data_IF_471552725819
#
_entry.id   IF_471552725819
#
_cell.length_a   1.000
_cell.length_b   1.000
_cell.length_c   1.000
_cell.angle_alpha   90.00
_cell.angle_beta   90.00
_cell.angle_gamma   90.00
#
_symmetry.space_group_name_H-M   'P 1'
#
loop_
_entity.id
_entity.type
_entity.pdbx_description
1 polymer ?
#
# COMPACT_ATOMS: atom_id res chain seq x y z
N UNK A 1 -19.69 11.02 -7.09
CA UNK A 1 -18.51 11.64 -6.40
C UNK A 1 -17.59 12.18 -7.33
N UNK A 2 -16.86 13.17 -7.95
CA UNK A 2 -16.00 13.62 -8.62
C UNK A 2 -14.26 12.88 -8.54
N UNK A 3 -13.70 12.75 -9.69
CA UNK A 3 -12.13 12.35 -9.79
C UNK A 3 -11.64 12.53 -8.50
N UNK A 4 -11.44 13.99 -8.50
CA UNK A 4 -10.19 14.45 -7.41
C UNK A 4 -10.69 14.35 -6.15
N UNK A 5 -12.18 14.12 -5.09
CA UNK A 5 -12.75 13.37 -4.30
C UNK A 5 -12.13 12.10 -3.86
N UNK A 6 -12.36 11.06 -4.86
CA UNK A 6 -12.06 9.58 -4.91
C UNK A 6 -10.25 9.62 -4.81
N UNK A 7 -9.62 10.38 -5.67
CA UNK A 7 -8.06 10.74 -5.29
C UNK A 7 -7.86 10.99 -3.66
N UNK A 8 -8.38 12.10 -3.59
CA UNK A 8 -8.36 12.56 -1.85
C UNK A 8 -8.76 11.32 -1.08
N UNK A 9 -9.66 10.62 -1.46
CA UNK A 9 -10.15 9.29 -0.25
C UNK A 9 -8.84 8.56 -0.31
N UNK A 10 -8.50 8.32 -1.45
CA UNK A 10 -7.54 7.20 -1.17
C UNK A 10 -6.61 7.07 -0.88
N UNK A 11 -5.87 8.75 -1.06
CA UNK A 11 -4.71 9.20 -0.14
C UNK A 11 -5.35 9.15 1.09
N UNK A 12 -5.96 9.75 1.86
CA UNK A 12 -6.24 9.54 2.81
C UNK A 12 -6.73 7.88 3.73
N UNK A 13 -7.19 7.01 3.24
CA UNK A 13 -7.15 5.39 3.08
C UNK A 13 -5.36 4.97 3.34
N UNK A 14 -4.34 5.57 2.33
CA UNK A 14 -3.63 4.99 2.36
C UNK A 14 -2.44 5.54 3.32
N UNK A 15 -2.66 6.72 3.69
CA UNK A 15 -1.69 7.58 5.03
C UNK A 15 -2.33 6.48 6.30
N UNK A 16 -3.91 6.31 6.33
CA UNK A 16 -4.28 4.98 7.89
C UNK A 16 -3.61 4.41 7.36
N UNK A 17 -3.81 3.46 5.91
CA UNK A 17 -2.82 2.10 5.96
C UNK A 17 -0.96 2.04 6.48
N UNK A 18 -0.87 3.05 6.18
CA UNK A 18 0.45 3.25 6.13
C UNK A 18 0.52 3.31 7.57
N UNK A 19 0.15 4.34 8.55
CA UNK A 19 -0.12 4.24 10.02
C UNK A 19 -0.06 3.02 10.61
N UNK A 20 -1.02 2.36 10.34
CA UNK A 20 -1.45 1.31 10.85
C UNK A 20 -0.57 -0.15 10.78
N UNK A 21 -0.12 0.22 9.38
CA UNK A 21 1.41 -0.89 8.95
C UNK A 21 2.40 -0.72 9.67
N UNK A 22 2.51 0.93 9.45
CA UNK A 22 3.76 0.96 10.82
C UNK A 22 3.66 1.12 11.70
N UNK A 23 2.54 0.81 12.55
CA UNK A 23 2.80 0.65 14.04
C UNK A 23 2.14 -1.53 14.26
N UNK A 24 1.95 -1.79 13.57
CA UNK A 24 1.57 -3.48 13.67
C UNK A 24 2.58 -4.42 13.14
N UNK A 25 3.17 -4.00 11.68
CA UNK A 25 4.36 -4.93 11.16
C UNK A 25 5.11 -5.60 11.97
N UNK A 26 5.41 -4.84 13.12
CA UNK A 26 6.73 -5.85 13.78
C UNK A 26 6.14 -6.04 15.18
N UNK A 27 4.66 -5.95 15.44
CA UNK A 27 4.41 -6.52 16.68
C UNK A 27 3.54 -8.11 16.28
N UNK A 28 4.61 -9.00 17.34
CA UNK A 28 3.75 -10.42 17.05
C UNK A 28 2.88 -10.08 18.49
N UNK A 29 1.58 -11.12 18.06
CA UNK A 29 0.59 -11.17 18.47
C UNK A 29 1.23 -12.86 19.92
N UNK A 30 0.89 -12.51 21.13
CA UNK A 30 1.24 -13.69 21.59
C UNK A 30 0.46 -15.06 21.74
N UNK A 31 -0.75 -14.77 20.75
CA UNK A 31 -1.15 -15.99 21.08
C UNK A 31 -1.07 -16.42 19.74
N UNK A 32 0.18 -16.26 18.52
CA UNK A 32 0.50 -17.42 17.81
C UNK A 32 1.80 -17.98 18.55
N UNK A 33 2.24 -17.67 19.34
CA UNK A 33 3.15 -18.73 19.74
C UNK A 33 4.22 -18.48 18.74
N UNK A 34 4.51 -17.47 18.72
CA UNK A 34 5.57 -17.73 17.40
C UNK A 34 7.14 -17.15 18.47
N UNK A 35 7.58 -17.10 19.17
CA UNK A 35 8.64 -16.57 20.29
C UNK A 35 9.63 -17.23 19.44
N UNK A 36 9.64 -18.12 19.67
CA UNK A 36 10.95 -19.29 19.16
C UNK A 36 11.28 -19.20 17.58
N UNK A 37 10.23 -18.62 16.46
CA UNK A 37 10.35 -18.58 15.23
C UNK A 37 11.06 -16.87 15.04
N UNK A 38 10.71 -15.90 16.05
CA UNK A 38 11.12 -14.66 15.97
C UNK A 38 12.17 -14.68 16.69
N UNK A 39 12.81 -15.40 17.46
CA UNK A 39 14.21 -15.71 18.57
C UNK A 39 14.86 -16.12 17.36
N UNK A 40 14.57 -17.33 16.26
CA UNK A 40 15.35 -17.75 15.39
C UNK A 40 16.05 -16.98 14.55
N UNK A 41 14.76 -15.75 13.81
CA UNK A 41 14.82 -14.85 12.96
C UNK A 41 16.16 -13.87 13.06
N UNK A 42 16.46 -13.80 14.49
CA UNK A 42 17.56 -12.77 15.00
C UNK A 42 18.73 -13.09 14.83
N UNK A 43 19.13 -14.59 14.46
CA UNK A 43 20.11 -15.17 14.52
C UNK A 43 20.74 -14.68 13.77
N UNK A 44 22.40 -13.98 13.43
CA UNK A 44 23.16 -13.30 12.49
C UNK A 44 23.50 -14.18 11.97
N UNK A 45 24.37 -14.01 10.76
CA UNK A 45 24.95 -14.02 9.47
C UNK A 45 25.26 -13.39 8.60
N UNK A 46 26.81 -14.04 7.98
CA UNK A 46 27.16 -13.31 6.77
C UNK A 46 27.00 -12.95 5.59
N UNK A 47 26.51 -11.99 5.20
CA UNK A 47 25.80 -12.04 3.53
C UNK A 47 26.71 -11.04 3.09
N UNK A 48 27.00 -10.87 1.76
CA UNK A 48 27.73 -10.21 1.17
C UNK A 48 28.80 -9.12 1.89
N UNK A 49 29.54 -9.86 2.73
CA UNK A 49 30.35 -8.77 3.82
C UNK A 49 29.44 -7.68 4.93
N UNK A 50 28.70 -7.80 4.79
CA UNK A 50 27.45 -7.10 6.32
C UNK A 50 27.10 -8.78 7.24
N UNK A 51 26.69 -8.00 8.07
CA UNK A 51 25.64 -9.02 9.40
C UNK A 51 24.73 -8.50 9.54
N UNK A 52 24.06 -9.67 9.31
CA UNK A 52 22.20 -9.30 9.08
C UNK A 52 21.62 -10.59 9.44
N UNK A 53 20.29 -10.70 9.66
CA UNK A 53 19.50 -11.61 10.72
C UNK A 53 18.24 -11.09 9.58
N UNK A 54 17.06 -12.41 9.66
CA UNK A 54 16.36 -12.48 9.06
C UNK A 54 15.09 -11.38 9.36
N UNK A 55 15.59 -11.32 10.70
CA UNK A 55 14.76 -10.03 11.43
C UNK A 55 14.71 -8.32 10.36
N UNK A 56 15.94 -8.88 10.21
CA UNK A 56 16.69 -7.40 9.68
C UNK A 56 16.22 -6.89 8.19
N UNK A 57 15.90 -8.38 7.22
CA UNK A 57 15.21 -8.28 6.47
C UNK A 57 13.47 -8.07 6.31
N UNK A 58 13.26 -8.68 7.09
CA UNK A 58 11.68 -8.40 7.74
C UNK A 58 11.22 -7.18 8.27
N UNK A 59 11.89 -6.46 8.84
CA UNK A 59 12.00 -5.33 9.34
C UNK A 59 12.27 -4.14 7.77
N UNK A 60 13.28 -4.44 7.04
CA UNK A 60 13.76 -3.64 6.14
C UNK A 60 12.75 -3.57 5.21
N UNK A 61 11.72 -4.66 4.72
CA UNK A 61 10.81 -4.93 4.02
C UNK A 61 10.15 -4.09 4.41
N UNK A 62 9.47 -4.40 5.67
CA UNK A 62 8.32 -3.67 6.69
C UNK A 62 8.41 -1.73 6.32
N UNK A 63 9.68 -1.19 6.74
CA UNK A 63 9.83 -0.24 6.20
C UNK A 63 9.35 0.26 4.75
N UNK A 64 10.11 -0.59 3.92
CA UNK A 64 10.26 -0.14 2.59
C UNK A 64 8.92 0.04 1.88
N UNK A 65 7.57 -1.27 2.56
CA UNK A 65 6.25 -0.88 2.67
C UNK A 65 5.52 -0.07 3.09
N UNK A 66 6.06 0.62 3.97
CA UNK A 66 5.45 1.82 4.71
C UNK A 66 5.72 3.03 3.92
N UNK A 67 7.57 3.51 3.18
CA UNK A 67 7.71 4.09 2.73
C UNK A 67 6.94 4.01 1.18
N UNK A 68 6.70 2.77 0.25
CA UNK A 68 5.36 2.90 -0.83
C UNK A 68 4.25 3.32 -0.48
N UNK A 69 3.62 3.07 0.34
CA UNK A 69 2.33 3.72 0.96
C UNK A 69 2.75 5.21 1.26
N UNK A 70 3.28 5.27 2.07
CA UNK A 70 3.37 6.66 1.83
C UNK A 70 3.52 7.83 0.36
N UNK A 71 4.00 7.35 -0.38
CA UNK A 71 4.56 7.69 -2.17
C UNK A 71 2.95 7.82 -2.12
N UNK A 72 2.71 6.31 -2.54
CA UNK A 72 0.92 6.53 -2.83
C UNK A 72 0.21 7.06 -2.63
N UNK A 73 0.30 7.41 -1.32
CA UNK A 73 -0.60 8.76 -0.35
C UNK A 73 -0.26 9.59 -1.03
N UNK A 74 0.78 10.36 -1.51
CA UNK A 74 1.34 11.62 -1.96
C UNK A 74 0.67 11.72 -3.29
N UNK A 75 1.25 10.55 -4.55
CA UNK A 75 0.49 10.35 -5.77
C UNK A 75 -1.08 10.43 -5.70
N UNK A 76 -1.48 9.89 -4.96
CA UNK A 76 -3.27 9.92 -4.54
C UNK A 76 -3.62 11.43 -4.97
N UNK A 77 -2.80 12.11 -3.92
CA UNK A 77 -3.39 13.34 -3.37
C UNK A 77 -2.81 14.64 -4.56
N UNK A 78 -1.91 14.55 -5.18
CA UNK A 78 -1.62 15.05 -6.65
C UNK A 78 -2.82 14.75 -7.48
N UNK A 79 -2.65 13.83 -7.71
CA UNK A 79 -4.15 13.32 -8.84
C UNK A 79 -5.14 13.70 -8.75
N UNK A 80 -5.54 13.97 -7.24
CA UNK A 80 -6.67 15.01 -6.96
C UNK A 80 -6.49 16.40 -6.76
N UNK A 81 -5.31 16.82 -7.07
CA UNK A 81 -5.41 18.65 -7.19
C UNK A 81 -5.28 18.99 -8.55
N UNK A 82 -5.24 17.40 -10.14
CA UNK A 82 -5.15 17.96 -11.05
C UNK A 82 -6.53 18.52 -11.87
N UNK A 83 -6.94 19.06 -12.61
CA UNK A 83 -7.54 19.57 -13.78
C UNK A 83 -8.63 18.69 -14.34
N UNK A 84 -9.40 18.03 -14.88
CA UNK A 84 -9.98 17.12 -15.68
C UNK A 84 -9.68 16.66 -17.23
N UNK A 85 -9.02 18.14 -17.58
CA UNK A 85 -8.33 17.76 -18.64
C UNK A 85 -6.82 17.00 -18.36
N UNK A 86 -5.84 17.26 -17.27
CA UNK A 86 -4.98 16.85 -17.24
C UNK A 86 -4.77 15.64 -16.72
N UNK A 87 -6.13 15.57 -16.20
CA UNK A 87 -6.43 13.88 -15.83
C UNK A 87 -6.86 13.15 -16.87
N UNK A 88 -7.14 13.27 -17.83
CA UNK A 88 -7.39 12.77 -19.06
C UNK A 88 -6.04 12.15 -19.94
N UNK A 89 -5.17 13.26 -19.65
CA UNK A 89 -4.14 12.90 -20.29
C UNK A 89 -2.92 12.14 -19.58
N UNK A 90 -3.19 11.38 -18.86
CA UNK A 90 -3.06 10.60 -17.79
C UNK A 90 -3.38 9.16 -17.32
N UNK A 91 -4.01 8.36 -18.71
CA UNK A 91 -4.94 7.29 -18.59
C UNK A 91 -4.27 6.27 -17.96
N UNK A 92 -3.13 5.61 -18.83
CA UNK A 92 -2.16 4.95 -18.31
C UNK A 92 -1.68 4.69 -17.03
N UNK A 93 -1.29 6.06 -16.46
CA UNK A 93 -0.86 6.17 -14.91
C UNK A 93 -1.82 5.59 -13.82
N UNK A 94 -3.02 6.55 -14.27
CA UNK A 94 -4.99 6.14 -13.26
C UNK A 94 -4.89 4.68 -13.36
N UNK A 95 -4.65 3.81 -14.13
CA UNK A 95 -5.38 2.66 -14.67
C UNK A 95 -3.98 1.33 -13.89
N UNK A 96 -2.89 2.20 -14.22
CA UNK A 96 -1.94 1.40 -13.50
C UNK A 96 -1.71 1.38 -11.95
N UNK A 97 -2.17 2.34 -11.70
CA UNK A 97 -2.50 2.76 -10.05
C UNK A 97 -3.27 2.04 -9.55
N UNK A 98 -4.68 2.04 -9.98
CA UNK A 98 -5.44 1.02 -9.78
C UNK A 98 -5.65 -0.25 -9.70
N UNK A 99 -5.07 -0.88 -10.93
CA UNK A 99 -4.76 -1.84 -11.55
C UNK A 99 -3.49 -2.45 -10.28
N UNK A 100 -2.47 -1.80 -9.48
CA UNK A 100 -1.85 -1.91 -8.95
C UNK A 100 -2.94 -2.35 -7.37
N UNK A 101 -3.17 -1.81 -7.29
CA UNK A 101 -4.42 -1.89 -5.61
C UNK A 101 -5.28 -2.99 -5.86
N UNK A 102 -5.51 -3.25 -6.79
CA UNK A 102 -6.27 -4.61 -6.99
C UNK A 102 -5.62 -5.95 -6.97
N UNK A 103 -4.33 -5.90 -7.59
CA UNK A 103 -3.25 -7.24 -6.92
C UNK A 103 -2.93 -7.02 -6.13
N UNK A 104 -2.63 -5.82 -5.48
CA UNK A 104 -2.26 -5.90 -4.28
C UNK A 104 -3.75 -6.48 -2.83
N UNK A 105 -4.33 -6.13 -3.33
CA UNK A 105 -5.93 -6.81 -2.53
C UNK A 105 -5.75 -8.30 -2.93
N UNK A 106 -5.62 -8.89 -3.47
CA UNK A 106 -5.53 -9.93 -4.19
C UNK A 106 -4.31 -11.06 -3.05
N UNK A 107 -3.08 -9.98 -3.22
CA UNK A 107 -1.99 -10.74 -2.45
C UNK A 107 -2.07 -10.66 -0.97
N UNK A 108 -2.78 -9.30 -0.05
CA UNK A 108 -3.27 -9.65 0.28
C UNK A 108 -4.17 -10.43 1.45
N UNK A 109 -5.29 -10.34 0.91
CA UNK A 109 -6.24 -11.69 0.99
C UNK A 109 -5.70 -13.18 0.95
N UNK A 110 -4.35 -13.48 0.18
CA UNK A 110 -3.95 -14.83 -0.37
C UNK A 110 -3.24 -15.01 1.15
N UNK A 111 -2.13 -13.95 1.82
CA UNK A 111 -1.01 -14.28 1.92
C UNK A 111 -1.26 -13.43 3.78
N UNK A 112 -2.04 -12.63 3.67
CA UNK A 112 -2.15 -11.89 5.52
C UNK A 112 -3.75 -11.99 6.11
N UNK A 113 -3.89 -11.34 7.51
CA UNK A 113 -5.00 -11.30 8.40
C UNK A 113 -6.27 -10.07 7.00
N UNK A 114 -7.12 -9.96 7.58
CA UNK A 114 -8.34 -9.34 6.96
C UNK A 114 -7.98 -7.53 7.59
N UNK A 115 -7.18 -7.06 7.63
CA UNK A 115 -7.15 -5.93 7.76
C UNK A 115 -6.23 -4.91 6.77
N UNK A 116 -5.03 -5.61 6.27
CA UNK A 116 -4.47 -5.47 5.04
C UNK A 116 -5.09 -5.14 4.09
N UNK A 117 -6.07 -6.88 4.04
CA UNK A 117 -6.80 -6.61 2.90
C UNK A 117 -8.03 -5.59 2.65
N UNK A 118 -8.67 -5.16 3.88
CA UNK A 118 -10.10 -4.05 3.88
C UNK A 118 -9.17 -2.63 3.21
N UNK A 119 -8.47 -2.46 3.61
CA UNK A 119 -7.28 -1.24 3.43
C UNK A 119 -6.91 -1.04 2.25
N UNK A 120 -6.70 -2.31 1.59
CA UNK A 120 -6.08 -2.07 -0.15
C UNK A 120 -7.25 -2.74 -1.23
N UNK A 121 -8.36 -3.24 -0.73
CA UNK A 121 -9.28 -3.02 -1.26
C UNK A 121 -10.32 -2.11 -1.59
N UNK A 122 -10.55 -1.03 -0.10
CA UNK A 122 -10.99 -0.11 -0.07
C UNK A 122 -10.54 1.00 -1.07
N UNK A 123 -8.88 1.29 -0.80
CA UNK A 123 -7.83 2.03 -1.71
C UNK A 123 -8.07 1.50 -3.50
N UNK A 124 -8.26 0.12 -3.67
CA UNK A 124 -8.52 -0.15 -5.35
C UNK A 124 -9.69 0.04 -5.53
N UNK A 125 -11.08 0.30 -4.80
CA UNK A 125 -12.24 0.77 -5.06
C UNK A 125 -12.37 2.42 -5.44
N UNK A 126 -11.25 2.94 -4.67
CA UNK A 126 -11.56 4.42 -4.61
C UNK A 126 -10.58 4.71 -6.02
N UNK A 127 -9.70 3.86 -6.45
CA UNK A 127 -8.66 4.36 -7.67
C UNK A 127 -9.41 3.89 -8.90
N UNK A 128 -10.33 2.56 -8.57
CA UNK A 128 -10.84 1.93 -10.17
C UNK A 128 -11.86 3.43 -10.39
N UNK A 129 -12.88 3.43 -9.48
CA UNK A 129 -14.29 4.88 -9.53
C UNK A 129 -13.54 5.88 -10.19
N UNK A 130 -12.13 6.45 -9.22
CA UNK A 130 -11.80 7.90 -9.69
C UNK A 130 -10.98 7.50 -11.00
N UNK A 131 -10.45 6.79 -11.62
CA UNK A 131 -9.44 6.04 -12.58
C UNK A 131 -11.02 6.29 -14.23
N UNK A 132 -12.19 5.55 -13.68
CA UNK A 132 -13.15 5.53 -14.56
C UNK A 132 -13.66 7.01 -15.08
N UNK A 133 -13.88 7.24 -13.71
CA UNK A 133 -14.49 8.98 -14.15
C UNK A 133 -13.83 9.78 -14.24
N UNK A 134 -12.44 10.02 -14.49
CA UNK A 134 -11.41 10.90 -15.53
C UNK A 134 -11.76 10.32 -17.02
N UNK A 135 -12.27 8.78 -17.17
CA UNK A 135 -11.92 8.86 -18.85
C UNK A 135 -13.48 8.93 -19.44
N UNK A 136 -14.88 9.87 -18.72
CA UNK A 136 -15.69 10.04 -19.05
C UNK A 136 -16.01 11.56 -19.59
N UNK A 137 -14.89 12.34 -19.06
CA UNK A 137 -14.34 14.07 -19.38
C UNK A 137 -14.40 13.98 -20.93
N UNK A 138 -14.60 13.32 -21.69
CA UNK A 138 -14.45 13.24 -22.89
C UNK A 138 -15.55 13.19 -23.81
N UNK A 139 -16.48 14.07 -23.37
CA UNK A 139 -17.84 14.24 -24.36
C UNK A 139 -18.35 15.44 -24.50
#
# INVERSE_FOLDING_TARGET
MSAALLYRVASVLLLLYAAGHQLGFRRVDPRWNADATVTAMKETFQVQGQTRSYWDFFSGFGFFCTGLLLFAAILAWQLGALSSDALSGLTLARWAFAVCFVGLTILTWRYFFPAPTIFSALVALALVLAAWQGAGAKG
#
